data_IF_057185558409
#
_entry.id   IF_057185558409
#
_cell.length_a   1.000
_cell.length_b   1.000
_cell.length_c   1.000
_cell.angle_alpha   90.00
_cell.angle_beta   90.00
_cell.angle_gamma   90.00
#
_symmetry.space_group_name_H-M   'P 1'
#
loop_
_entity.id
_entity.type
_entity.pdbx_description
1 polymer ?
#
# COMPACT_ATOMS: atom_id res chain seq x y z
N UNK A 1 -14.04 -18.20 -40.55
CA UNK A 1 -13.78 -17.09 -39.53
C UNK A 1 -13.83 -17.35 -38.36
N UNK A 2 -12.94 -18.11 -37.39
CA UNK A 2 -12.83 -18.48 -35.94
C UNK A 2 -13.37 -17.09 -34.76
N UNK A 3 -14.68 -17.54 -34.13
CA UNK A 3 -15.17 -16.42 -33.35
C UNK A 3 -14.02 -16.41 -32.01
N UNK A 4 -13.62 -15.20 -32.18
CA UNK A 4 -12.64 -14.34 -30.81
C UNK A 4 -13.75 -14.05 -30.10
N UNK A 5 -14.46 -15.29 -29.20
CA UNK A 5 -14.88 -14.77 -28.12
C UNK A 5 -13.92 -14.30 -27.12
N UNK A 6 -13.56 -12.80 -26.59
CA UNK A 6 -12.62 -12.16 -25.87
C UNK A 6 -13.58 -11.56 -24.61
N UNK A 7 -14.19 -12.84 -23.84
CA UNK A 7 -14.91 -12.61 -22.84
C UNK A 7 -14.28 -13.12 -21.49
N UNK A 8 -12.78 -12.03 -21.30
CA UNK A 8 -12.04 -12.02 -20.17
C UNK A 8 -11.60 -10.81 -19.98
N UNK A 9 -12.42 -9.97 -19.60
CA UNK A 9 -12.11 -8.70 -18.09
C UNK A 9 -13.41 -8.22 -17.59
N UNK A 10 -14.68 -9.04 -16.91
CA UNK A 10 -15.76 -8.19 -16.45
C UNK A 10 -16.12 -9.26 -15.66
N UNK A 11 -15.21 -9.68 -14.43
CA UNK A 11 -15.03 -9.95 -13.31
C UNK A 11 -14.18 -8.37 -12.36
N UNK A 12 -15.28 -7.96 -12.14
CA UNK A 12 -15.24 -6.98 -11.51
C UNK A 12 -16.39 -7.22 -10.31
N UNK A 13 -16.33 -8.54 -10.01
CA UNK A 13 -17.14 -8.51 -9.00
C UNK A 13 -16.63 -7.19 -8.04
N UNK A 14 -17.59 -6.71 -7.45
CA UNK A 14 -17.74 -5.38 -6.33
C UNK A 14 -17.32 -5.74 -5.34
N UNK A 15 -15.81 -6.44 -5.09
CA UNK A 15 -15.04 -6.00 -3.54
C UNK A 15 -14.85 -4.66 -3.02
N UNK A 16 -15.68 -4.04 -2.60
CA UNK A 16 -16.05 -2.93 -1.81
C UNK A 16 -15.71 -3.49 -0.98
N UNK A 17 -14.14 -2.80 -0.45
CA UNK A 17 -13.78 -3.14 1.35
C UNK A 17 -14.56 -2.02 1.83
N UNK A 18 -15.38 -2.67 2.91
CA UNK A 18 -15.60 -1.24 4.05
C UNK A 18 -14.72 -0.41 4.44
N UNK A 19 -14.81 0.37 4.63
CA UNK A 19 -14.50 2.03 5.00
C UNK A 19 -13.48 1.61 6.18
N UNK A 20 -14.05 1.30 7.33
CA UNK A 20 -13.23 0.80 8.60
C UNK A 20 -12.61 -0.13 8.06
N UNK A 21 -12.88 -1.47 7.55
CA UNK A 21 -11.99 -2.79 7.52
C UNK A 21 -10.63 -1.96 6.27
N UNK A 22 -10.57 -0.85 5.27
CA UNK A 22 -9.79 -0.12 4.81
C UNK A 22 -8.79 0.68 5.79
N UNK A 23 -9.58 1.22 6.56
CA UNK A 23 -8.25 2.17 7.62
C UNK A 23 -7.47 1.34 8.41
N UNK A 24 -8.67 -0.35 8.94
CA UNK A 24 -7.70 -1.30 9.38
C UNK A 24 -6.20 -1.75 9.06
N UNK A 25 -6.52 -2.30 7.44
CA UNK A 25 -5.56 -2.54 6.89
C UNK A 25 -4.14 -1.09 6.64
N UNK A 26 -4.66 -0.19 6.64
CA UNK A 26 -3.92 0.42 6.55
C UNK A 26 -3.29 0.85 7.19
N UNK A 27 -3.65 0.98 8.72
CA UNK A 27 -3.03 0.75 10.28
C UNK A 27 -1.93 -0.73 10.86
N UNK A 28 -2.66 -1.81 9.99
CA UNK A 28 -1.92 -3.26 9.80
C UNK A 28 -0.71 -2.79 9.60
N UNK A 29 -0.79 -2.35 7.71
CA UNK A 29 0.28 -2.21 6.90
C UNK A 29 1.37 -1.29 7.89
N UNK A 30 0.94 -0.49 8.33
CA UNK A 30 2.02 0.27 9.00
C UNK A 30 2.80 -0.74 10.25
N UNK A 31 2.08 -1.12 11.01
CA UNK A 31 2.89 -1.85 11.96
C UNK A 31 3.83 -2.83 11.54
N UNK A 32 2.94 -3.86 10.69
CA UNK A 32 3.66 -4.96 9.95
C UNK A 32 5.14 -4.04 9.33
N UNK A 33 4.67 -3.02 8.74
CA UNK A 33 6.15 -2.46 8.16
C UNK A 33 7.68 -1.75 9.10
N UNK A 34 6.68 -1.49 10.53
CA UNK A 34 7.85 -1.35 11.74
C UNK A 34 8.48 -2.48 11.33
N UNK A 35 7.68 -3.37 11.82
CA UNK A 35 8.19 -4.94 12.51
C UNK A 35 9.27 -5.27 11.53
N UNK A 36 8.69 -5.38 10.13
CA UNK A 36 9.92 -5.88 8.67
C UNK A 36 10.88 -5.25 9.17
N UNK A 37 11.07 -3.39 8.88
CA UNK A 37 12.17 -3.25 9.32
C UNK A 37 13.21 -2.74 10.08
N UNK A 38 12.50 -3.41 11.13
CA UNK A 38 13.30 -3.63 12.06
C UNK A 38 14.07 -4.76 12.93
N UNK A 39 13.22 -6.01 12.67
CA UNK A 39 13.36 -7.18 12.72
C UNK A 39 14.40 -8.18 11.14
N UNK A 40 14.08 -7.14 10.18
CA UNK A 40 14.57 -7.90 8.86
C UNK A 40 15.81 -7.12 8.47
N UNK A 41 16.82 -8.61 8.07
CA UNK A 41 18.32 -8.00 7.52
C UNK A 41 17.97 -7.06 6.10
N UNK A 42 16.59 -7.37 5.36
CA UNK A 42 16.18 -7.31 4.34
C UNK A 42 17.11 -5.88 3.23
N UNK A 43 17.61 -5.71 2.68
CA UNK A 43 17.96 -4.37 2.03
C UNK A 43 17.02 -3.22 1.49
N UNK A 44 17.66 -1.91 2.01
CA UNK A 44 16.71 -0.92 1.30
C UNK A 44 15.82 -1.42 -0.03
N UNK A 45 16.27 -1.87 -1.11
CA UNK A 45 15.45 -1.69 -2.29
C UNK A 45 14.49 -3.13 -1.69
N UNK A 46 14.74 -4.25 -0.91
CA UNK A 46 13.84 -4.96 -0.96
C UNK A 46 12.58 -4.60 0.10
N UNK A 47 12.67 -3.47 0.82
CA UNK A 47 12.05 -2.84 1.84
C UNK A 47 11.02 -1.99 0.86
N UNK A 48 11.76 -0.90 0.22
CA UNK A 48 10.83 -0.01 -0.55
C UNK A 48 10.16 -0.55 -1.80
N UNK A 49 10.44 -1.86 -2.26
CA UNK A 49 9.75 -2.57 -3.08
C UNK A 49 8.91 -3.52 -2.76
N UNK A 50 8.35 -3.91 -1.61
CA UNK A 50 7.49 -4.78 -0.61
C UNK A 50 6.28 -3.23 -0.18
N UNK A 51 6.56 -2.57 0.30
CA UNK A 51 5.90 -1.21 0.82
C UNK A 51 5.26 -0.21 -0.53
N UNK A 52 6.41 0.10 -1.51
CA UNK A 52 6.36 0.83 -2.58
C UNK A 52 6.02 0.57 -3.57
N UNK A 53 6.24 -1.07 -4.18
CA UNK A 53 6.21 -1.38 -5.33
C UNK A 53 4.90 -1.26 -6.15
N UNK A 54 5.14 -1.25 -7.37
CA UNK A 54 3.79 -1.71 -8.23
C UNK A 54 2.49 -2.74 -7.63
N UNK A 55 2.99 -3.73 -7.19
CA UNK A 55 2.16 -4.64 -6.77
C UNK A 55 2.50 -4.90 -5.52
N UNK A 56 2.82 -3.55 -4.21
CA UNK A 56 2.80 -3.52 -3.18
C UNK A 56 1.22 -3.50 -2.30
N UNK A 57 0.87 -4.21 -1.14
CA UNK A 57 -0.30 -3.89 -0.94
C UNK A 57 -0.63 -2.16 -0.28
N UNK A 58 -0.04 -1.18 -0.39
CA UNK A 58 0.12 0.07 -0.28
C UNK A 58 -0.61 0.62 -1.11
N UNK A 59 -0.06 0.49 -3.24
CA UNK A 59 -0.65 0.85 -3.93
C UNK A 59 -2.09 -0.32 -4.25
N UNK A 60 -2.17 -1.56 -4.07
CA UNK A 60 -3.57 -2.27 -4.38
C UNK A 60 -4.12 -1.33 -2.71
N UNK A 61 -4.22 -1.02 -1.68
CA UNK A 61 -4.69 -0.46 -0.69
C UNK A 61 -5.30 1.44 -1.17
N UNK A 62 -4.39 1.66 -1.98
CA UNK A 62 -4.80 2.86 -2.27
C UNK A 62 -5.49 3.44 -3.63
N UNK A 63 -5.66 2.06 -4.41
CA UNK A 63 -6.65 1.62 -5.11
C UNK A 63 -8.09 1.65 -4.88
N UNK A 64 -8.42 1.33 -3.52
CA UNK A 64 -9.97 1.20 -3.13
C UNK A 64 -10.47 2.32 -2.50
N UNK A 65 -9.55 3.88 -2.84
CA UNK A 65 -9.73 4.82 -2.60
C UNK A 65 -11.01 5.54 -3.90
N UNK A 66 -11.31 4.91 -4.67
CA UNK A 66 -11.88 5.21 -5.31
C UNK A 66 -13.82 4.89 -5.72
N UNK A 67 -13.59 4.03 -4.28
CA UNK A 67 -14.75 2.83 -3.63
C UNK A 67 -15.55 3.51 -2.23
N UNK A 68 -14.29 4.50 -1.64
CA UNK A 68 -14.55 4.90 -0.53
C UNK A 68 -15.98 6.02 -0.46
N UNK A 69 -17.15 6.62 0.03
CA UNK A 69 -18.55 7.18 0.19
C UNK A 69 -17.70 8.20 0.59
N UNK A 70 -18.45 9.45 0.25
CA UNK A 70 -17.58 10.88 -0.22
C UNK A 70 -17.30 11.23 1.25
N UNK A 71 -18.21 11.16 2.52
CA UNK A 71 -18.39 11.24 3.91
C UNK A 71 -17.38 10.87 4.10
N UNK A 72 -16.84 9.74 4.16
CA UNK A 72 -15.11 8.93 4.49
C UNK A 72 -14.10 9.36 3.67
N UNK A 73 -13.82 10.06 2.65
CA UNK A 73 -13.05 9.97 1.83
C UNK A 73 -11.80 10.80 2.53
N UNK A 74 -12.11 11.97 3.54
CA UNK A 74 -11.51 12.77 3.99
C UNK A 74 -11.03 12.24 5.44
N UNK A 75 -11.44 11.11 6.09
CA UNK A 75 -11.09 10.73 7.11
C UNK A 75 -9.67 9.20 6.91
N UNK A 76 -10.89 8.81 5.65
CA UNK A 76 -9.89 7.66 5.14
C UNK A 76 -8.14 8.18 4.21
N UNK A 77 -8.50 9.06 3.47
CA UNK A 77 -7.09 10.47 2.91
C UNK A 77 -6.07 10.35 4.11
N UNK A 78 -6.74 11.13 5.17
CA UNK A 78 -5.72 11.27 6.27
C UNK A 78 -5.10 9.96 6.94
N UNK A 79 -5.98 9.29 7.28
CA UNK A 79 -5.45 8.09 7.53
C UNK A 79 -4.27 7.16 6.42
N UNK A 80 -4.59 7.40 5.01
CA UNK A 80 -3.71 6.80 4.01
C UNK A 80 -2.54 7.32 3.93
N UNK A 81 -2.70 9.13 3.95
CA UNK A 81 -1.31 9.87 4.10
C UNK A 81 -0.25 9.66 5.55
N UNK A 82 -0.80 9.63 6.46
CA UNK A 82 0.16 9.17 7.62
C UNK A 82 0.64 7.75 7.80
N UNK A 83 0.18 6.72 7.01
CA UNK A 83 0.36 5.41 7.11
C UNK A 83 1.98 5.61 5.72
N UNK A 84 1.60 6.10 4.60
CA UNK A 84 2.66 6.64 3.45
C UNK A 84 3.70 7.24 4.33
N UNK A 85 3.56 8.65 4.92
CA UNK A 85 4.77 9.19 5.77
C UNK A 85 5.24 8.23 6.73
N UNK A 86 4.55 7.53 7.48
CA UNK A 86 5.50 6.72 8.32
C UNK A 86 6.30 5.79 7.91
N UNK A 87 5.83 5.13 6.41
CA UNK A 87 6.34 4.35 6.03
C UNK A 87 7.98 4.90 5.13
N UNK A 88 7.35 6.00 4.74
CA UNK A 88 8.54 6.82 4.28
C UNK A 88 9.69 6.75 4.84
N UNK A 89 8.89 7.57 6.11
CA UNK A 89 10.01 7.85 7.45
C UNK A 89 10.64 6.57 7.43
N UNK A 90 10.16 5.43 7.89
CA UNK A 90 11.12 4.32 7.92
C UNK A 90 11.83 3.82 7.31
N UNK A 91 11.72 3.60 5.62
CA UNK A 91 12.32 3.44 4.42
C UNK A 91 13.66 4.45 4.64
N UNK A 92 13.64 5.85 5.01
CA UNK A 92 14.43 6.97 5.41
C UNK A 92 15.26 6.33 6.62
N UNK A 93 14.96 5.63 7.70
CA UNK A 93 15.58 5.24 8.50
C UNK A 93 17.11 4.34 7.55
N UNK A 94 16.05 3.17 7.56
CA UNK A 94 16.50 1.66 6.59
C UNK A 94 17.80 2.64 5.86
N UNK A 95 17.53 3.27 5.16
CA UNK A 95 18.37 3.86 4.02
C UNK A 95 19.59 4.36 4.56
N UNK A 96 19.54 5.05 5.79
CA UNK A 96 20.79 6.24 6.65
C UNK A 96 21.36 4.80 7.38
N UNK A 97 21.32 3.60 7.57
CA UNK A 97 21.64 2.51 8.29
C UNK A 97 21.86 2.18 7.15
N UNK A 98 22.13 1.63 6.06
CA UNK A 98 22.59 1.01 4.67
C UNK A 98 23.60 2.10 4.62
N UNK A 99 23.67 3.01 4.59
CA UNK A 99 24.67 3.79 4.16
C UNK A 99 24.08 4.89 2.96
N UNK A 100 22.79 5.09 2.38
CA UNK A 100 22.37 5.34 1.49
C UNK A 100 21.70 6.81 1.49
N UNK A 101 22.31 7.60 1.47
CA UNK A 101 22.36 9.08 1.44
C UNK A 101 21.67 9.72 0.39
N UNK A 102 19.94 9.75 0.61
CA UNK A 102 19.39 10.40 -0.70
C UNK A 102 19.73 11.69 -0.01
N UNK A 103 20.14 12.24 -1.24
CA UNK A 103 20.84 13.65 -1.33
C UNK A 103 19.63 15.02 -1.50
#
# INVERSE_FOLDING_TARGET
>A
MKQYNKSMSDTNENKTIPTDQLVSLLLALKEDAQHQIDESDASYEEIRQLFFGKESELTHLTQFMRFVPKEDKQRVGIVLNQVKQSLEALLSKKAKESGIVNE
#
